data_IF_080567099104
#
_entry.id   IF_080567099104
#
_cell.length_a   1.000
_cell.length_b   1.000
_cell.length_c   1.000
_cell.angle_alpha   90.00
_cell.angle_beta   90.00
_cell.angle_gamma   90.00
#
_symmetry.space_group_name_H-M   'P 1'
#
loop_
_entity.id
_entity.type
_entity.pdbx_description
1 polymer ?
#
# COMPACT_ATOMS: atom_id res chain seq x y z
N UNK A 1 5.35 50.89 -3.07
CA UNK A 1 5.35 49.15 -3.13
C UNK A 1 4.39 47.77 -3.24
N UNK A 2 3.88 47.30 -3.69
CA UNK A 2 2.59 47.17 -3.77
C UNK A 2 3.14 45.33 -2.63
N UNK A 3 2.59 45.35 -1.46
CA UNK A 3 2.82 43.60 -1.17
C UNK A 3 2.29 42.59 -1.62
N UNK A 4 2.86 41.84 -2.18
CA UNK A 4 2.42 40.68 -2.93
C UNK A 4 1.12 40.33 -2.25
N UNK A 5 0.19 39.91 -3.08
CA UNK A 5 -1.45 39.28 -2.24
C UNK A 5 -0.93 38.18 -1.67
N UNK A 6 -1.79 38.17 -0.11
CA UNK A 6 -2.15 37.42 0.78
C UNK A 6 -2.34 35.60 0.14
N UNK A 7 -2.57 35.72 -0.94
CA UNK A 7 -2.81 34.47 -2.15
C UNK A 7 -1.37 33.29 -2.28
N UNK A 8 -0.26 34.27 -2.29
CA UNK A 8 1.13 33.65 -2.97
C UNK A 8 1.93 32.64 -1.10
N UNK A 9 1.27 33.71 -0.21
CA UNK A 9 1.86 33.47 0.92
C UNK A 9 0.96 31.80 1.43
N UNK A 10 0.03 32.03 1.14
CA UNK A 10 -0.84 30.43 1.62
C UNK A 10 -0.62 28.98 0.75
N UNK A 11 -0.05 29.36 -0.52
CA UNK A 11 0.19 28.35 -1.20
C UNK A 11 1.11 28.06 -0.83
N UNK A 12 2.29 28.39 -0.43
CA UNK A 12 3.65 28.03 0.31
C UNK A 12 3.75 27.45 1.51
N UNK A 13 2.51 27.28 2.50
CA UNK A 13 2.35 27.11 3.78
C UNK A 13 2.62 25.06 3.28
N UNK A 14 3.84 24.65 3.70
CA UNK A 14 4.08 23.00 4.05
C UNK A 14 2.59 22.23 4.37
N UNK A 15 2.00 21.49 3.71
CA UNK A 15 0.89 20.77 3.80
C UNK A 15 1.60 19.97 5.69
N UNK A 16 2.77 19.73 5.83
CA UNK A 16 2.83 18.75 6.97
C UNK A 16 3.49 20.29 8.03
N UNK A 17 3.09 20.06 9.28
CA UNK A 17 3.92 20.91 10.46
C UNK A 17 5.12 20.38 10.28
N UNK A 18 5.84 19.50 9.97
CA UNK A 18 6.96 18.21 10.93
C UNK A 18 8.46 19.48 10.36
N UNK A 19 9.13 19.84 11.27
CA UNK A 19 10.95 20.36 10.75
C UNK A 19 11.28 19.48 9.86
N UNK A 20 11.78 20.11 8.60
CA UNK A 20 12.43 19.53 7.49
C UNK A 20 13.52 18.45 7.60
N UNK A 21 14.21 18.14 9.28
CA UNK A 21 15.00 17.42 9.21
C UNK A 21 14.03 15.80 9.32
N UNK A 22 12.90 16.09 9.87
CA UNK A 22 12.75 14.41 9.77
C UNK A 22 12.21 14.50 8.28
N UNK A 23 11.55 14.18 7.38
CA UNK A 23 11.91 13.85 6.44
C UNK A 23 13.23 13.33 5.84
N UNK A 24 14.47 14.16 6.33
CA UNK A 24 15.39 14.18 5.87
C UNK A 24 15.92 12.61 6.75
N UNK A 25 15.54 12.21 7.56
CA UNK A 25 15.99 11.28 8.38
C UNK A 25 15.15 9.89 8.02
N UNK A 26 14.07 10.48 7.79
CA UNK A 26 12.94 9.22 7.35
C UNK A 26 13.44 8.98 5.77
N UNK A 27 13.85 9.54 4.78
CA UNK A 27 14.82 9.39 3.58
C UNK A 27 15.89 8.75 3.65
N UNK A 28 16.73 8.75 4.50
CA UNK A 28 17.90 7.86 5.09
C UNK A 28 17.26 6.60 5.64
N UNK A 29 16.70 6.54 6.32
CA UNK A 29 15.87 5.16 6.87
C UNK A 29 15.32 4.71 6.01
N UNK A 30 14.79 5.30 4.96
CA UNK A 30 13.95 3.89 3.85
C UNK A 30 15.24 3.58 2.88
N UNK A 31 16.04 4.47 2.58
CA UNK A 31 17.44 3.97 1.75
C UNK A 31 18.14 2.82 2.62
N UNK A 32 18.11 3.34 3.82
CA UNK A 32 18.99 2.06 4.49
C UNK A 32 18.22 0.72 4.03
N UNK A 33 16.99 0.42 4.50
CA UNK A 33 16.31 -0.53 4.08
C UNK A 33 16.47 -1.13 2.71
N UNK A 34 16.08 -0.22 2.09
CA UNK A 34 16.46 -0.72 0.32
C UNK A 34 17.92 -1.10 0.10
N UNK A 35 19.09 -0.57 1.13
CA UNK A 35 20.45 -1.21 0.97
C UNK A 35 20.35 -2.51 1.34
N UNK A 36 19.72 -3.10 2.61
CA UNK A 36 19.75 -4.39 3.12
C UNK A 36 19.00 -4.91 2.11
N UNK A 37 18.28 -4.87 1.22
CA UNK A 37 17.56 -5.27 0.64
C UNK A 37 18.15 -5.69 -0.93
N UNK A 38 19.12 -5.09 -1.05
CA UNK A 38 20.25 -4.87 -2.58
C UNK A 38 19.62 -3.71 -3.68
N UNK A 39 18.56 -3.34 -3.01
CA UNK A 39 18.22 -1.97 -4.20
C UNK A 39 19.01 -1.07 -4.67
N UNK A 40 19.58 -0.61 -3.40
CA UNK A 40 20.26 0.44 -3.68
C UNK A 40 22.15 0.16 -3.08
N UNK A 41 23.53 0.75 -3.84
CA UNK A 41 24.45 0.29 -3.10
C UNK A 41 24.75 1.40 -2.13
N UNK A 42 25.66 1.14 -0.83
CA UNK A 42 26.34 2.11 0.15
C UNK A 42 26.39 3.19 -0.36
N UNK A 43 27.61 3.45 -1.04
CA UNK A 43 28.01 4.51 -2.17
C UNK A 43 26.38 5.76 -2.41
N UNK A 44 25.79 4.90 -3.17
CA UNK A 44 24.62 5.51 -3.88
C UNK A 44 23.81 6.76 -2.98
N UNK A 45 23.51 6.23 -1.56
CA UNK A 45 22.80 6.47 -0.41
C UNK A 45 23.77 7.24 0.18
N UNK A 46 25.10 7.15 0.35
CA UNK A 46 25.83 8.12 1.26
C UNK A 46 25.60 9.57 0.18
N UNK A 47 25.99 9.58 -1.06
CA UNK A 47 26.45 10.38 -1.87
C UNK A 47 24.73 11.28 -1.60
N UNK A 48 23.62 10.72 -2.02
CA UNK A 48 22.29 11.27 -2.25
C UNK A 48 22.06 12.02 -0.52
N UNK A 49 22.57 11.39 0.16
CA UNK A 49 22.71 12.32 1.80
C UNK A 49 23.38 13.29 1.58
N UNK A 50 24.79 13.53 0.79
CA UNK A 50 25.90 14.52 0.73
C UNK A 50 27.00 14.19 1.51
N UNK A 51 26.77 13.25 2.38
CA UNK A 51 27.69 12.67 3.31
C UNK A 51 28.87 12.57 2.57
N UNK A 52 30.14 12.93 3.12
CA UNK A 52 32.02 12.40 2.97
C UNK A 52 31.87 11.36 2.56
N UNK A 53 31.80 10.27 2.01
CA UNK A 53 31.78 9.12 1.48
C UNK A 53 33.02 8.73 1.62
N UNK A 54 33.73 7.23 1.90
CA UNK A 54 35.12 6.83 1.48
C UNK A 54 36.18 7.16 0.55
N UNK A 55 37.16 6.64 0.68
CA UNK A 55 38.50 7.43 -0.11
C UNK A 55 38.42 6.66 -1.72
N UNK A 56 37.37 5.55 -1.68
CA UNK A 56 36.92 5.53 -3.26
C UNK A 56 35.74 6.39 -3.77
N UNK A 57 34.85 7.21 -2.89
CA UNK A 57 33.68 8.08 -3.55
C UNK A 57 34.42 9.28 -4.45
N UNK A 58 35.53 9.61 -3.79
CA UNK A 58 36.40 10.24 -4.09
C UNK A 58 37.15 10.33 -5.57
N UNK A 59 36.89 9.01 -5.97
CA UNK A 59 37.54 8.54 -7.53
C UNK A 59 36.46 8.02 -8.68
N UNK A 60 34.83 7.87 -7.93
CA UNK A 60 33.87 7.85 -8.64
C UNK A 60 32.83 8.59 -8.79
N UNK A 61 31.93 9.32 -7.57
CA UNK A 61 31.34 10.24 -7.72
C UNK A 61 31.51 11.65 -7.31
N UNK A 62 33.07 11.72 -7.40
CA UNK A 62 33.21 13.41 -7.01
C UNK A 62 34.82 13.87 -7.18
N UNK A 63 34.11 13.36 -8.93
CA UNK A 63 34.85 14.51 -10.22
C UNK A 63 33.42 15.25 -10.60
N UNK A 64 33.78 16.52 -10.13
CA UNK A 64 32.96 18.05 -10.43
C UNK A 64 32.05 17.32 -11.54
N UNK A 65 31.87 16.62 -12.66
CA UNK A 65 31.01 15.80 -13.18
C UNK A 65 30.84 14.80 -13.51
N UNK A 66 29.50 14.07 -12.84
CA UNK A 66 29.37 12.35 -12.75
C UNK A 66 29.28 12.35 -14.28
N UNK A 67 29.68 11.04 -14.36
CA UNK A 67 29.26 10.54 -16.17
C UNK A 67 27.98 9.99 -16.01
N UNK A 68 27.76 10.11 -17.05
CA UNK A 68 25.96 10.00 -17.31
C UNK A 68 25.45 8.53 -17.40
N UNK A 69 26.22 7.79 -17.45
CA UNK A 69 26.35 6.23 -17.14
C UNK A 69 25.51 6.19 -16.10
N UNK A 70 26.46 6.32 -14.57
CA UNK A 70 26.65 6.20 -13.28
C UNK A 70 25.36 7.16 -12.75
N UNK A 71 25.00 8.29 -13.56
CA UNK A 71 23.83 9.11 -13.20
C UNK A 71 22.52 8.49 -13.50
N UNK A 72 22.74 7.99 -14.89
CA UNK A 72 21.77 6.89 -15.03
C UNK A 72 21.47 5.64 -14.17
N UNK A 73 22.34 4.96 -13.92
CA UNK A 73 22.49 3.80 -12.71
C UNK A 73 21.84 4.31 -11.53
N UNK A 74 22.38 5.41 -10.62
CA UNK A 74 22.19 6.10 -9.92
C UNK A 74 20.45 6.28 -9.67
N UNK A 75 19.71 6.85 -10.99
CA UNK A 75 18.36 6.81 -11.15
C UNK A 75 17.80 5.87 -11.29
N UNK A 76 18.52 4.93 -11.88
CA UNK A 76 17.58 3.30 -11.80
C UNK A 76 17.59 2.58 -10.24
N UNK A 77 18.36 2.60 -9.10
CA UNK A 77 18.80 2.33 -8.30
C UNK A 77 17.61 3.22 -7.32
N UNK A 78 17.44 4.81 -7.61
CA UNK A 78 16.40 5.30 -6.95
C UNK A 78 14.86 4.91 -7.20
N UNK A 79 14.94 4.35 -8.40
CA UNK A 79 13.51 3.71 -8.86
C UNK A 79 13.10 2.30 -8.17
N UNK A 80 14.42 1.74 -7.94
CA UNK A 80 14.05 0.38 -7.28
C UNK A 80 13.88 0.69 -5.74
N UNK A 81 13.99 1.64 -5.16
CA UNK A 81 13.95 1.99 -3.68
C UNK A 81 12.86 2.80 -3.39
N UNK A 82 12.28 3.21 -5.24
CA UNK A 82 10.83 3.98 -4.46
C UNK A 82 9.53 2.97 -4.05
N UNK A 83 9.81 1.36 -3.52
CA UNK A 83 8.63 1.09 -2.86
C UNK A 83 9.16 1.06 -1.70
N UNK A 84 9.89 1.92 -0.79
CA UNK A 84 10.35 1.82 0.23
C UNK A 84 9.77 3.39 0.47
N UNK A 85 9.90 3.95 -0.23
CA UNK A 85 9.96 5.93 -0.50
C UNK A 85 8.48 6.38 -0.35
N UNK A 86 7.55 5.26 -0.79
CA UNK A 86 6.35 5.57 -1.08
C UNK A 86 5.37 4.85 -0.73
N UNK A 87 4.69 5.35 0.55
CA UNK A 87 3.68 5.05 1.56
C UNK A 87 2.68 4.82 0.69
N UNK A 88 2.46 5.55 -0.20
CA UNK A 88 0.80 5.47 -0.87
C UNK A 88 0.94 4.15 -1.57
N UNK A 89 1.71 4.13 -2.56
CA UNK A 89 1.70 2.86 -3.54
C UNK A 89 1.92 1.18 -2.68
N UNK A 90 2.57 1.25 -1.44
CA UNK A 90 2.35 0.47 -0.25
C UNK A 90 0.79 0.24 0.00
N UNK A 91 -0.13 1.28 0.56
CA UNK A 91 -1.45 0.94 1.19
C UNK A 91 -2.14 0.60 -0.20
N UNK A 92 -1.92 0.46 -1.21
CA UNK A 92 -2.66 0.65 -2.29
C UNK A 92 -2.54 -1.06 -2.40
N UNK A 93 -0.99 -1.40 -2.44
CA UNK A 93 -1.01 -2.57 -3.15
C UNK A 93 -1.53 -3.78 -1.39
N UNK A 94 -1.34 -3.38 -0.44
CA UNK A 94 -1.90 -4.10 0.57
C UNK A 94 -3.44 -4.07 1.10
N UNK A 95 -4.28 -3.32 0.40
CA UNK A 95 -5.53 -3.22 0.39
C UNK A 95 -5.87 -4.03 -0.84
N UNK A 96 -5.19 -4.15 -1.77
CA UNK A 96 -6.01 -5.13 -2.88
C UNK A 96 -5.49 -6.07 -2.93
N UNK A 97 -4.31 -6.67 -1.96
CA UNK A 97 -4.36 -7.68 -1.45
C UNK A 97 -5.55 -8.36 -0.52
N UNK A 98 -5.86 -7.71 0.88
CA UNK A 98 -6.42 -8.04 1.43
C UNK A 98 -8.30 -7.93 0.74
N UNK A 99 -8.55 -7.20 0.10
CA UNK A 99 -9.61 -7.07 -1.17
C UNK A 99 -9.68 -8.74 -1.23
N UNK A 100 -8.85 -9.36 -2.01
CA UNK A 100 -8.98 -10.78 -2.89
C UNK A 100 -9.04 -11.68 -1.98
N UNK A 101 -8.11 -11.02 -0.94
CA UNK A 101 -8.87 -12.24 0.20
C UNK A 101 -9.95 -12.92 0.81
N UNK A 102 -10.37 -11.17 1.02
CA UNK A 102 -11.73 -11.37 1.69
C UNK A 102 -12.44 -11.73 1.04
N UNK A 103 -12.12 -11.55 -0.83
CA UNK A 103 -13.44 -11.97 -1.49
C UNK A 103 -12.96 -13.53 -1.67
N UNK A 104 -11.95 -14.21 -1.42
CA UNK A 104 -11.90 -15.54 -1.79
C UNK A 104 -12.72 -16.29 -0.49
N UNK A 105 -12.42 -15.46 0.72
CA UNK A 105 -12.85 -16.20 1.71
C UNK A 105 -14.18 -15.89 1.89
N UNK A 106 -15.25 -14.75 1.28
CA UNK A 106 -16.45 -14.70 1.13
C UNK A 106 -17.29 -15.82 -0.20
N UNK A 107 -16.17 -16.14 -1.00
CA UNK A 107 -16.40 -17.69 -2.09
C UNK A 107 -16.80 -18.60 -1.51
N UNK A 108 -15.64 -19.16 -0.30
CA UNK A 108 -15.87 -20.61 0.29
C UNK A 108 -16.89 -20.49 1.33
N UNK A 109 -16.97 -19.27 2.16
CA UNK A 109 -17.99 -19.07 3.25
C UNK A 109 -19.59 -19.47 2.15
N UNK A 110 -19.98 -18.49 0.99
CA UNK A 110 -21.21 -18.69 0.24
C UNK A 110 -21.31 -20.44 -0.39
N UNK A 111 -19.97 -20.95 -0.84
CA UNK A 111 -20.10 -22.33 -1.19
C UNK A 111 -20.18 -23.68 -0.50
N UNK A 112 -19.96 -23.40 0.88
CA UNK A 112 -20.46 -24.31 2.15
C UNK A 112 -22.04 -24.16 2.59
N UNK A 113 -22.68 -23.04 2.53
CA UNK A 113 -23.83 -22.90 2.74
C UNK A 113 -24.56 -23.57 2.45
N UNK A 114 -24.03 -23.35 0.65
CA UNK A 114 -25.21 -23.98 -0.30
C UNK A 114 -24.96 -25.40 -0.09
N UNK A 115 -24.36 -26.22 0.24
CA UNK A 115 -24.16 -27.55 0.97
C UNK A 115 -25.25 -27.92 1.66
N UNK A 116 -25.52 -26.93 2.89
CA UNK A 116 -26.01 -27.18 4.34
C UNK A 116 -27.48 -26.92 4.65
N UNK A 117 -27.83 -25.86 3.57
CA UNK A 117 -29.12 -25.43 4.25
C UNK A 117 -30.35 -26.50 3.62
N UNK A 118 -31.45 -27.24 4.71
CA UNK A 118 -32.47 -27.50 4.34
C UNK A 118 -33.38 -25.97 4.59
N UNK A 119 -33.82 -26.03 3.19
CA UNK A 119 -34.47 -24.45 3.05
C UNK A 119 -35.97 -24.84 3.67
N UNK A 120 -36.04 -23.63 4.92
CA UNK A 120 -37.47 -23.84 5.67
C UNK A 120 -38.48 -22.81 5.01
N UNK A 121 -39.52 -22.86 4.70
CA UNK A 121 -41.05 -22.03 4.21
C UNK A 121 -41.67 -22.31 5.68
N UNK A 122 -41.97 -20.89 5.93
CA UNK A 122 -43.08 -20.43 6.84
C UNK A 122 -44.63 -20.55 5.92
N UNK A 123 -45.12 -20.86 6.54
CA UNK A 123 -46.64 -21.02 5.62
C UNK A 123 -48.11 -21.25 6.64
N UNK A 124 -48.95 -20.89 6.33
CA UNK A 124 -50.41 -20.78 7.13
C UNK A 124 -50.66 -22.25 7.01
N UNK A 125 -51.11 -22.51 8.39
CA UNK A 125 -51.74 -23.64 8.74
C UNK A 125 -53.02 -24.50 7.96
N UNK A 126 -53.59 -23.53 7.04
CA UNK A 126 -54.07 -24.23 5.95
C UNK A 126 -53.70 -24.70 4.87
N UNK A 127 -52.96 -24.27 4.23
CA UNK A 127 -51.38 -24.57 3.43
C UNK A 127 -50.86 -25.68 3.05
N UNK A 128 -51.04 -26.75 4.88
CA UNK A 128 -50.09 -27.66 4.73
C UNK A 128 -50.04 -28.60 4.88
N UNK A 129 -51.26 -29.20 4.18
CA UNK A 129 -51.12 -30.31 3.53
C UNK A 129 -51.13 -30.30 2.13
N UNK A 130 -51.12 -28.84 1.54
CA UNK A 130 -50.48 -29.20 -0.20
C UNK A 130 -48.98 -28.84 0.01
N UNK A 131 -48.61 -28.41 1.01
CA UNK A 131 -47.27 -28.17 1.36
C UNK A 131 -46.47 -29.60 1.06
N UNK A 132 -46.94 -30.42 2.12
CA UNK A 132 -46.62 -31.89 2.41
C UNK A 132 -46.62 -32.99 1.23
N UNK A 133 -48.09 -32.45 0.25
CA UNK A 133 -48.42 -33.21 -0.98
C UNK A 133 -46.85 -32.60 -2.13
N UNK A 134 -46.83 -31.65 -2.03
CA UNK A 134 -45.41 -31.22 -2.57
C UNK A 134 -44.31 -31.87 -2.27
N UNK A 135 -44.00 -32.58 -1.15
CA UNK A 135 -43.08 -33.23 -0.47
C UNK A 135 -42.23 -32.69 0.62
N UNK A 136 -42.87 -31.69 1.00
CA UNK A 136 -42.28 -30.71 1.73
C UNK A 136 -42.29 -31.17 3.83
N UNK A 137 -41.66 -31.57 4.83
CA UNK A 137 -41.43 -32.28 5.86
C UNK A 137 -42.00 -31.46 6.81
N UNK A 138 -43.02 -30.73 7.53
CA UNK A 138 -42.99 -30.20 8.80
C UNK A 138 -42.55 -30.74 9.92
N UNK A 139 -41.80 -29.65 10.61
CA UNK A 139 -40.64 -29.21 11.32
C UNK A 139 -41.14 -28.75 12.69
N UNK A 140 -42.27 -27.19 12.55
CA UNK A 140 -42.65 -27.05 13.81
C UNK A 140 -43.75 -26.14 13.54
N UNK A 141 -44.80 -25.81 14.27
CA UNK A 141 -45.66 -24.60 14.04
C UNK A 141 -45.68 -24.02 15.25
N UNK A 142 -45.33 -22.10 14.46
CA UNK A 142 -45.40 -20.82 15.28
C UNK A 142 -46.52 -20.64 16.38
N UNK A 143 -46.45 -20.67 17.27
CA UNK A 143 -47.94 -19.94 18.10
C UNK A 143 -48.64 -18.53 17.69
#
# INVERSE_FOLDING_TARGET
MKFPSLLILLSFRPRFQWRPYVLRAYFDTQLLIAESRGKIAHDFRVFFMGHKGNMEARYTTNKGVLPNALVKEMRSAFKRSQEFLDLEMKTADMLEMQTLETKSELATHDLTYTQHHATQIITKLDQVEEMILRGWRLVATLP
#
